data_IF_624051750633
#
_entry.id   IF_624051750633
#
_cell.length_a   1.000
_cell.length_b   1.000
_cell.length_c   1.000
_cell.angle_alpha   90.00
_cell.angle_beta   90.00
_cell.angle_gamma   90.00
#
_symmetry.space_group_name_H-M   'P 1'
#
loop_
_entity.id
_entity.type
_entity.pdbx_description
1 polymer ?
#
# COMPACT_ATOMS: atom_id res chain seq x y z
N UNK A 1 52.05 0.81 17.51
CA UNK A 1 53.36 1.34 18.13
C UNK A 1 52.89 3.08 18.05
N UNK A 2 51.71 3.27 17.64
CA UNK A 2 50.90 3.85 19.62
C UNK A 2 51.17 5.13 19.62
N UNK A 3 49.80 6.15 19.82
CA UNK A 3 48.61 6.11 20.13
C UNK A 3 47.79 6.93 19.78
N UNK A 4 46.05 6.98 20.20
CA UNK A 4 45.17 8.00 19.72
C UNK A 4 45.03 8.23 20.59
N UNK A 5 44.59 9.35 20.25
CA UNK A 5 43.58 10.67 21.58
C UNK A 5 42.92 11.48 20.35
N UNK A 6 41.54 11.56 20.07
CA UNK A 6 40.88 12.21 19.92
C UNK A 6 39.82 11.83 20.37
N UNK A 7 39.34 13.20 21.48
CA UNK A 7 38.17 13.16 22.35
C UNK A 7 36.82 13.68 21.59
N UNK A 8 35.75 13.19 22.08
CA UNK A 8 34.64 13.74 21.26
C UNK A 8 34.03 14.77 22.40
N UNK A 9 33.54 16.13 22.41
CA UNK A 9 33.39 16.97 23.16
C UNK A 9 31.73 17.17 22.69
N UNK A 10 30.59 15.96 23.80
CA UNK A 10 29.46 16.49 23.71
C UNK A 10 29.14 17.89 23.83
N UNK A 11 28.84 18.80 23.41
CA UNK A 11 27.99 20.09 23.65
C UNK A 11 26.08 19.54 23.68
N UNK A 12 26.32 19.53 25.50
CA UNK A 12 24.49 19.82 25.91
C UNK A 12 24.19 21.12 25.87
N UNK A 13 23.57 21.94 24.93
CA UNK A 13 23.01 22.86 25.65
C UNK A 13 21.88 23.02 26.26
N UNK A 14 21.41 23.32 27.56
CA UNK A 14 20.96 23.30 28.36
C UNK A 14 19.76 24.29 28.54
N UNK A 15 18.85 24.62 28.58
CA UNK A 15 17.82 25.82 29.13
C UNK A 15 17.15 25.39 30.04
N UNK A 16 17.16 26.11 31.40
CA UNK A 16 16.69 26.12 32.15
C UNK A 16 15.61 27.17 31.80
N UNK A 17 14.54 27.76 32.39
CA UNK A 17 13.89 27.79 33.88
C UNK A 17 12.08 27.82 34.04
N UNK A 18 12.29 27.31 35.00
CA UNK A 18 11.06 27.47 36.05
C UNK A 18 9.67 27.99 35.08
N UNK A 19 8.46 27.51 35.46
CA UNK A 19 7.70 27.79 36.57
C UNK A 19 6.55 26.53 37.41
N UNK A 20 6.51 26.48 38.20
CA UNK A 20 5.56 25.43 39.55
C UNK A 20 4.56 26.33 39.27
N UNK A 21 3.23 25.47 39.17
CA UNK A 21 2.29 25.46 40.45
C UNK A 21 1.43 24.03 40.20
N UNK A 22 1.71 23.65 41.71
CA UNK A 22 0.84 22.50 42.24
C UNK A 22 -0.60 23.48 42.56
N UNK A 23 -1.32 22.37 42.08
CA UNK A 23 -3.10 22.01 42.63
C UNK A 23 -3.26 20.67 43.91
N UNK A 24 -2.83 21.08 44.60
CA UNK A 24 -3.52 20.06 45.68
C UNK A 24 -4.63 18.85 45.63
N UNK A 25 -4.55 18.27 45.12
CA UNK A 25 -5.96 16.96 45.92
C UNK A 25 -5.82 16.22 47.06
N UNK A 26 -6.73 16.71 48.08
CA UNK A 26 -6.44 16.31 49.08
C UNK A 26 -7.19 14.94 49.21
N UNK A 27 -6.45 14.34 50.12
CA UNK A 27 -6.86 13.30 50.08
C UNK A 27 -7.59 12.99 51.84
N UNK A 28 -8.62 12.68 51.47
CA UNK A 28 -9.60 12.42 53.17
C UNK A 28 -9.73 10.80 52.99
N UNK A 29 -9.15 9.78 53.71
CA UNK A 29 -9.33 8.46 53.76
C UNK A 29 -10.38 7.89 54.80
N UNK A 30 -11.30 6.70 55.04
CA UNK A 30 -11.43 5.88 55.73
C UNK A 30 -11.37 4.83 55.32
N UNK A 31 -10.24 4.13 56.52
CA UNK A 31 -9.43 2.72 56.27
C UNK A 31 -10.70 1.46 56.97
N UNK A 32 -10.66 0.04 56.10
CA UNK A 32 -10.35 -0.99 57.18
C UNK A 32 -9.53 -1.95 56.40
N UNK A 33 -8.80 -2.39 57.32
CA UNK A 33 -8.32 -3.78 57.78
C UNK A 33 -7.42 -5.00 56.19
N UNK A 34 -6.23 -4.95 56.65
CA UNK A 34 -6.00 -6.25 57.23
C UNK A 34 -6.22 -7.52 56.53
N UNK A 35 -5.49 -8.62 56.74
CA UNK A 35 -4.09 -8.83 56.74
C UNK A 35 -3.49 -9.66 55.45
N UNK A 36 -2.14 -9.77 56.12
CA UNK A 36 -0.71 -10.36 55.55
C UNK A 36 -0.62 -12.43 55.33
N UNK A 37 -0.03 -12.62 54.60
CA UNK A 37 1.47 -13.38 54.64
C UNK A 37 1.76 -13.32 53.31
N UNK A 38 2.83 -13.10 53.18
CA UNK A 38 3.94 -13.42 52.44
C UNK A 38 4.80 -13.79 53.64
N UNK A 39 6.31 -14.99 53.33
CA UNK A 39 7.34 -14.86 52.16
C UNK A 39 8.00 -16.20 51.44
N UNK A 40 8.25 -16.45 50.56
CA UNK A 40 10.42 -16.41 50.31
C UNK A 40 10.45 -16.23 48.68
N UNK A 41 11.89 -16.14 48.91
CA UNK A 41 12.39 -15.71 47.46
C UNK A 41 12.86 -17.47 46.90
N UNK A 42 13.43 -16.91 45.83
CA UNK A 42 14.82 -17.19 45.16
C UNK A 42 14.44 -16.66 43.40
N UNK A 43 15.28 -15.80 43.25
CA UNK A 43 16.54 -15.37 42.53
C UNK A 43 16.90 -16.63 41.38
N UNK A 44 16.88 -16.04 39.75
CA UNK A 44 17.82 -16.22 38.84
C UNK A 44 17.87 -14.89 38.13
N UNK A 45 18.99 -14.26 37.77
CA UNK A 45 19.26 -13.29 36.73
C UNK A 45 19.59 -13.53 35.40
N UNK A 46 19.10 -12.72 34.37
CA UNK A 46 19.85 -12.95 33.19
C UNK A 46 19.35 -11.80 32.48
N UNK A 47 20.66 -10.98 32.71
CA UNK A 47 20.90 -9.90 31.63
C UNK A 47 21.09 -10.34 30.42
N UNK A 48 20.64 -9.88 29.30
CA UNK A 48 21.35 -9.69 27.90
C UNK A 48 20.81 -8.42 27.80
N UNK A 49 22.08 -7.16 27.40
CA UNK A 49 22.03 -6.22 26.73
C UNK A 49 22.72 -6.60 25.05
N UNK A 50 21.43 -6.98 24.17
CA UNK A 50 21.71 -6.84 22.90
C UNK A 50 22.25 -5.39 22.20
N UNK A 51 23.88 -4.87 22.44
CA UNK A 51 24.16 -3.71 21.31
C UNK A 51 24.41 -3.84 19.82
N UNK A 52 23.73 -4.04 18.90
CA UNK A 52 23.39 -4.45 17.15
C UNK A 52 25.04 -3.01 17.14
N UNK A 53 26.73 -3.91 17.01
CA UNK A 53 27.22 -3.27 16.55
C UNK A 53 27.29 -3.72 15.23
N UNK A 54 27.15 -2.65 14.36
CA UNK A 54 27.31 -2.75 12.67
C UNK A 54 28.97 -2.81 12.04
N UNK A 55 29.64 -3.76 12.27
CA UNK A 55 30.48 -4.06 11.49
C UNK A 55 30.59 -3.95 10.25
N UNK A 56 30.53 -2.89 9.55
CA UNK A 56 31.03 -2.41 8.41
C UNK A 56 32.41 -2.93 7.62
N UNK A 57 33.03 -3.62 7.33
CA UNK A 57 34.23 -4.04 6.66
C UNK A 57 34.29 -2.96 5.37
N UNK A 58 35.10 -2.21 5.30
CA UNK A 58 35.33 -1.57 4.19
C UNK A 58 36.94 -2.20 3.21
N UNK A 59 36.76 -2.98 2.52
CA UNK A 59 38.33 -3.79 1.87
C UNK A 59 38.39 -2.66 1.32
N UNK A 60 39.67 -1.99 1.28
CA UNK A 60 40.43 -0.81 0.73
C UNK A 60 41.28 -1.70 -0.36
N UNK A 61 40.52 -1.71 -1.57
CA UNK A 61 41.50 -2.01 -2.92
C UNK A 61 42.33 -1.08 -3.14
N UNK A 62 43.81 -0.98 -2.99
CA UNK A 62 44.77 -0.22 -3.46
C UNK A 62 44.70 -0.60 -5.09
N UNK A 63 45.57 0.66 -5.67
CA UNK A 63 45.46 0.86 -7.04
C UNK A 63 46.26 -0.03 -7.79
N UNK A 64 46.43 -1.05 -9.03
CA UNK A 64 46.98 -1.23 -9.76
C UNK A 64 46.84 -0.88 -11.26
N UNK A 65 47.80 -0.71 -11.81
CA UNK A 65 47.19 -0.03 -13.26
C UNK A 65 46.49 -0.66 -14.39
N UNK A 66 45.77 -0.07 -14.84
CA UNK A 66 44.68 -0.66 -16.15
C UNK A 66 45.30 -1.07 -17.20
N UNK A 67 44.97 -2.13 -17.86
CA UNK A 67 45.69 -2.41 -18.85
C UNK A 67 44.61 -3.06 -19.62
N UNK A 68 44.38 -2.19 -20.75
CA UNK A 68 43.55 -1.99 -22.13
C UNK A 68 42.37 -3.28 -22.07
N UNK A 69 41.26 -3.55 -21.79
CA UNK A 69 40.49 -4.50 -22.06
C UNK A 69 39.60 -3.92 -22.79
N UNK A 70 39.48 -4.36 -24.06
CA UNK A 70 38.09 -4.12 -25.22
C UNK A 70 36.87 -3.89 -24.74
N UNK A 71 35.96 -2.62 -25.36
CA UNK A 71 34.60 -2.55 -24.97
C UNK A 71 33.99 -3.50 -25.20
N UNK A 72 32.66 -4.31 -24.54
CA UNK A 72 31.98 -5.34 -24.87
C UNK A 72 30.84 -4.62 -25.66
N UNK A 73 30.33 -5.32 -26.89
CA UNK A 73 29.26 -4.85 -27.80
C UNK A 73 28.34 -3.98 -27.39
N UNK A 74 28.23 -2.90 -27.50
CA UNK A 74 26.82 -1.94 -27.07
C UNK A 74 25.53 -2.78 -27.33
N UNK A 75 24.17 -2.99 -26.29
CA UNK A 75 22.88 -3.79 -26.45
C UNK A 75 22.58 -2.15 -27.26
N UNK A 76 21.66 -2.73 -27.92
CA UNK A 76 20.69 -1.22 -28.68
C UNK A 76 20.00 -1.20 -27.56
N UNK A 77 19.12 0.08 -27.44
CA UNK A 77 18.67 0.38 -26.70
C UNK A 77 16.97 0.05 -26.49
N UNK A 78 16.62 -0.30 -25.50
CA UNK A 78 15.44 -1.09 -25.14
C UNK A 78 14.33 -0.06 -25.26
N UNK A 79 14.92 1.42 -25.35
CA UNK A 79 13.67 2.98 -25.52
C UNK A 79 14.16 3.18 -26.37
N UNK A 80 13.13 3.16 -27.65
CA UNK A 80 12.92 4.12 -28.73
C UNK A 80 12.72 5.35 -28.06
N UNK A 81 13.36 6.73 -28.39
CA UNK A 81 12.56 7.56 -28.41
C UNK A 81 12.11 7.70 -29.83
N UNK A 82 10.73 8.09 -30.00
CA UNK A 82 9.96 7.87 -31.76
C UNK A 82 10.47 9.76 -31.88
N UNK A 83 10.59 10.26 -33.46
CA UNK A 83 10.62 11.74 -33.58
C UNK A 83 9.53 12.50 -33.08
N UNK A 84 8.51 12.18 -32.21
CA UNK A 84 7.85 12.52 -31.70
C UNK A 84 7.71 12.48 -29.98
N UNK A 85 8.88 12.03 -29.45
CA UNK A 85 9.01 12.55 -28.04
C UNK A 85 8.08 11.48 -26.98
N UNK A 86 7.92 10.47 -27.70
CA UNK A 86 7.11 8.98 -26.95
C UNK A 86 8.56 8.08 -26.87
N UNK A 87 8.61 7.65 -25.58
CA UNK A 87 9.13 6.46 -25.47
C UNK A 87 8.60 4.97 -25.50
N UNK A 88 8.79 4.54 -26.64
CA UNK A 88 8.27 3.12 -27.45
C UNK A 88 8.79 1.81 -26.69
N UNK A 89 8.23 1.52 -25.36
CA UNK A 89 8.71 -0.18 -24.93
C UNK A 89 8.78 -1.17 -26.21
N UNK A 90 9.86 -2.05 -26.84
CA UNK A 90 9.48 -2.65 -27.58
C UNK A 90 8.79 -3.75 -26.90
N UNK A 91 7.51 -4.59 -27.65
CA UNK A 91 6.66 -5.41 -27.01
C UNK A 91 7.47 -7.15 -26.89
N UNK A 92 8.40 -7.08 -28.14
CA UNK A 92 9.09 -8.27 -28.22
C UNK A 92 9.98 -8.69 -27.01
N UNK A 93 10.29 -7.34 -26.52
CA UNK A 93 11.22 -7.66 -25.53
C UNK A 93 10.25 -8.07 -23.85
N UNK A 94 9.38 -7.54 -23.64
CA UNK A 94 8.44 -7.34 -22.56
C UNK A 94 7.67 -9.16 -22.43
N UNK A 95 7.13 -9.56 -24.14
CA UNK A 95 6.46 -10.79 -23.59
C UNK A 95 7.32 -11.94 -23.08
N UNK A 96 8.64 -12.07 -23.19
CA UNK A 96 9.18 -13.20 -22.30
C UNK A 96 8.77 -13.09 -21.48
N UNK A 97 9.55 -11.65 -20.40
CA UNK A 97 9.58 -11.29 -19.42
C UNK A 97 7.69 -11.25 -18.41
N UNK A 98 6.88 -10.63 -18.97
CA UNK A 98 5.65 -11.37 -18.23
C UNK A 98 5.04 -12.37 -18.59
N UNK A 99 5.36 -13.28 -19.50
CA UNK A 99 4.83 -14.49 -19.46
C UNK A 99 6.11 -15.33 -18.50
N UNK A 100 7.11 -15.20 -18.18
CA UNK A 100 8.01 -15.82 -16.66
C UNK A 100 7.01 -15.38 -16.05
N UNK A 101 6.80 -14.32 -15.68
CA UNK A 101 6.28 -13.80 -14.14
C UNK A 101 4.98 -14.26 -14.16
N UNK A 102 4.39 -14.44 -14.82
CA UNK A 102 3.12 -15.41 -14.92
C UNK A 102 2.93 -16.50 -14.84
N UNK A 103 3.87 -17.07 -15.09
CA UNK A 103 4.56 -18.69 -14.78
C UNK A 103 4.67 -18.84 -13.55
N UNK A 104 5.64 -17.80 -12.99
CA UNK A 104 6.04 -18.18 -11.67
C UNK A 104 5.37 -17.93 -10.42
N UNK A 105 4.03 -16.83 -10.92
CA UNK A 105 2.67 -16.63 -9.87
C UNK A 105 2.04 -17.69 -9.98
N UNK A 106 2.37 -19.23 -10.93
CA UNK A 106 1.55 -20.03 -11.24
C UNK A 106 0.33 -20.00 -11.40
N UNK A 107 -0.51 -18.49 -12.54
CA UNK A 107 -1.22 -17.97 -13.30
C UNK A 107 -1.99 -18.72 -14.04
N UNK A 108 -3.04 -19.09 -13.88
CA UNK A 108 -3.94 -19.83 -15.03
C UNK A 108 -4.70 -19.18 -16.52
N UNK A 109 -4.82 -19.05 -17.22
CA UNK A 109 -5.61 -18.58 -17.78
C UNK A 109 -6.78 -19.66 -19.02
N UNK A 110 -7.80 -20.15 -17.95
CA UNK A 110 -8.51 -20.82 -18.12
C UNK A 110 -9.58 -20.42 -18.59
N UNK A 111 -10.27 -20.87 -20.40
CA UNK A 111 -11.29 -20.29 -20.27
C UNK A 111 -12.70 -20.40 -19.45
N UNK A 112 -12.29 -21.92 -19.33
CA UNK A 112 -13.24 -22.14 -17.91
C UNK A 112 -13.24 -21.67 -16.86
N UNK A 113 -12.39 -20.52 -16.45
CA UNK A 113 -12.91 -19.23 -15.80
C UNK A 113 -13.16 -18.16 -15.58
N UNK A 114 -14.86 -18.76 -16.21
CA UNK A 114 -15.72 -18.38 -16.50
C UNK A 114 -16.78 -18.24 -14.79
N UNK A 115 -16.06 -17.04 -14.57
CA UNK A 115 -16.46 -16.32 -13.05
C UNK A 115 -18.27 -16.18 -13.04
N UNK A 116 -19.27 -16.78 -11.97
CA UNK A 116 -20.56 -16.63 -11.96
C UNK A 116 -20.43 -14.79 -12.74
N UNK A 117 -22.37 -14.96 -13.22
CA UNK A 117 -22.50 -13.82 -13.33
C UNK A 117 -22.33 -12.34 -12.84
N UNK A 118 -21.00 -11.66 -13.01
CA UNK A 118 -20.77 -10.53 -12.58
C UNK A 118 -21.84 -9.59 -11.98
N UNK A 119 -23.00 -9.78 -12.92
CA UNK A 119 -24.32 -8.70 -12.97
C UNK A 119 -25.05 -8.51 -11.72
N UNK A 120 -24.69 -9.47 -10.90
CA UNK A 120 -25.21 -9.22 -9.26
C UNK A 120 -24.55 -8.41 -8.62
N UNK A 121 -23.59 -8.54 -8.38
CA UNK A 121 -22.23 -7.58 -7.86
C UNK A 121 -22.02 -5.93 -9.09
N UNK A 122 -22.47 -5.73 -9.38
CA UNK A 122 -22.34 -4.53 -11.03
C UNK A 122 -23.74 -4.63 -10.32
N UNK A 123 -24.86 -5.04 -10.62
CA UNK A 123 -26.08 -4.30 -10.89
C UNK A 123 -26.17 -3.83 -9.21
N UNK A 124 -26.10 -4.60 -7.87
CA UNK A 124 -25.83 -3.94 -7.20
C UNK A 124 -25.03 -2.78 -6.85
N UNK A 125 -23.68 -2.76 -7.10
CA UNK A 125 -22.84 -1.42 -7.11
C UNK A 125 -23.53 -0.59 -7.69
N UNK A 126 -24.24 -0.55 -8.91
CA UNK A 126 -24.76 0.42 -9.48
C UNK A 126 -26.39 1.02 -8.96
N UNK A 127 -26.87 0.37 -8.48
CA UNK A 127 -27.98 1.01 -7.73
C UNK A 127 -27.53 1.61 -6.53
N UNK A 128 -26.31 1.48 -5.65
CA UNK A 128 -25.59 2.28 -4.50
C UNK A 128 -25.52 3.58 -5.17
N UNK A 129 -24.31 3.27 -6.42
CA UNK A 129 -23.47 4.74 -6.60
C UNK A 129 -23.78 4.74 -8.18
N UNK A 130 -24.88 4.50 -8.81
CA UNK A 130 -24.83 4.86 -10.42
C UNK A 130 -25.19 5.99 -10.63
N UNK A 131 -25.76 6.95 -9.57
CA UNK A 131 -25.93 8.51 -9.29
C UNK A 131 -24.78 9.38 -10.02
N UNK A 132 -23.60 8.75 -8.91
CA UNK A 132 -22.23 9.57 -8.77
C UNK A 132 -20.86 9.21 -9.28
N UNK A 133 -21.61 7.79 -9.81
CA UNK A 133 -20.01 7.07 -10.56
C UNK A 133 -19.94 6.64 -11.61
N UNK A 134 -19.10 6.92 -12.70
CA UNK A 134 -19.42 6.75 -13.62
C UNK A 134 -19.11 5.32 -14.39
N UNK A 135 -19.94 4.64 -15.15
CA UNK A 135 -20.32 3.41 -15.17
C UNK A 135 -18.60 2.86 -15.48
N UNK A 136 -17.32 3.26 -16.09
CA UNK A 136 -16.40 2.60 -16.25
C UNK A 136 -15.90 2.38 -14.55
N UNK A 137 -16.22 3.41 -13.64
CA UNK A 137 -15.58 3.01 -12.41
C UNK A 137 -16.40 1.99 -11.54
N UNK A 138 -17.49 1.69 -11.70
CA UNK A 138 -18.73 0.55 -11.09
C UNK A 138 -17.96 -0.57 -11.41
N UNK A 139 -18.18 -0.85 -12.72
CA UNK A 139 -17.62 -1.77 -13.84
C UNK A 139 -15.69 -2.50 -13.24
N UNK A 140 -15.20 -1.30 -12.89
CA UNK A 140 -13.82 -1.94 -12.67
C UNK A 140 -13.67 -2.35 -10.89
N UNK A 141 -14.42 -1.26 -10.15
CA UNK A 141 -14.75 -1.99 -8.47
C UNK A 141 -15.46 -3.45 -8.60
N UNK A 142 -16.83 -3.38 -9.15
CA UNK A 142 -17.37 -4.83 -9.08
C UNK A 142 -16.35 -5.77 -9.64
N UNK A 143 -15.36 -5.73 -10.81
CA UNK A 143 -14.69 -6.78 -11.12
C UNK A 143 -13.98 -7.11 -10.27
N UNK A 144 -13.07 -6.01 -9.44
CA UNK A 144 -12.41 -6.35 -8.11
C UNK A 144 -13.09 -6.74 -6.94
N UNK A 145 -14.18 -6.58 -6.55
CA UNK A 145 -14.46 -7.92 -5.91
C UNK A 145 -15.18 -8.41 -6.08
N UNK A 146 -15.86 -9.41 -7.46
CA UNK A 146 -16.40 -10.21 -7.70
C UNK A 146 -14.98 -11.44 -8.13
N UNK A 147 -14.02 -10.80 -8.84
CA UNK A 147 -12.97 -11.68 -9.27
C UNK A 147 -11.92 -11.72 -8.21
N UNK A 148 -11.51 -10.94 -7.64
CA UNK A 148 -10.24 -10.66 -6.63
C UNK A 148 -10.71 -11.34 -5.39
N UNK A 149 -11.50 -11.04 -5.11
CA UNK A 149 -12.79 -11.65 -3.79
C UNK A 149 -13.79 -12.07 -3.93
N UNK A 150 -13.45 -13.39 -4.90
CA UNK A 150 -14.71 -14.61 -5.24
C UNK A 150 -14.77 -15.25 -3.80
N UNK A 151 -14.54 -15.87 -3.07
CA UNK A 151 -14.63 -16.08 -1.83
C UNK A 151 -14.95 -15.61 -0.75
N UNK A 152 -15.62 -14.57 -0.73
CA UNK A 152 -16.56 -13.37 -0.09
C UNK A 152 -17.99 -14.06 -0.49
N UNK A 153 -18.73 -13.43 0.98
CA UNK A 153 -20.09 -13.41 0.03
C UNK A 153 -20.61 -12.12 -0.53
N UNK A 154 -21.58 -12.24 -1.70
CA UNK A 154 -22.07 -11.03 -2.87
C UNK A 154 -21.81 -9.50 -2.04
N UNK A 155 -22.59 -9.68 -0.61
CA UNK A 155 -22.46 -8.24 0.01
C UNK A 155 -20.97 -7.56 -0.13
N UNK A 156 -20.04 -8.50 0.63
CA UNK A 156 -18.77 -8.06 1.16
C UNK A 156 -18.31 -7.63 -0.10
N UNK A 157 -18.56 -8.62 -1.36
CA UNK A 157 -17.54 -8.16 -2.72
C UNK A 157 -18.45 -6.96 -3.69
N UNK A 158 -19.72 -6.44 -3.12
CA UNK A 158 -20.38 -5.47 -3.57
C UNK A 158 -19.69 -3.96 -2.39
N UNK A 159 -19.65 -4.50 -1.11
CA UNK A 159 -18.71 -3.08 -0.23
C UNK A 159 -17.33 -3.13 -0.67
N UNK A 160 -16.50 -4.03 -0.81
CA UNK A 160 -14.97 -4.16 -1.39
C UNK A 160 -15.04 -3.52 -2.64
N UNK A 161 -15.88 -3.38 -3.90
CA UNK A 161 -16.74 -2.62 -5.25
C UNK A 161 -16.91 -1.53 -5.16
N UNK A 162 -17.58 -0.73 -3.86
CA UNK A 162 -17.92 0.43 -4.07
C UNK A 162 -16.70 1.10 -3.33
N UNK A 163 -15.94 0.67 -2.16
CA UNK A 163 -14.51 1.23 -2.28
C UNK A 163 -13.32 1.47 -3.12
N UNK A 164 -13.34 -0.03 -4.08
CA UNK A 164 -12.53 0.63 -5.10
C UNK A 164 -12.95 1.54 -6.21
N UNK A 165 -13.93 1.50 -6.40
CA UNK A 165 -14.68 2.44 -7.72
C UNK A 165 -14.26 3.64 -6.86
N UNK A 166 -14.81 3.74 -5.69
CA UNK A 166 -14.55 5.01 -4.81
C UNK A 166 -13.09 5.55 -4.89
N UNK A 167 -12.09 4.65 -4.56
CA UNK A 167 -10.94 4.88 -4.79
C UNK A 167 -10.04 5.77 -6.54
N UNK A 168 -10.32 4.43 -7.18
CA UNK A 168 -10.33 4.93 -9.01
C UNK A 168 -10.78 6.26 -9.01
N UNK A 169 -11.53 6.62 -8.76
CA UNK A 169 -12.46 8.25 -9.29
C UNK A 169 -11.41 9.21 -8.69
N UNK A 170 -11.32 8.66 -7.20
CA UNK A 170 -10.45 9.90 -6.82
C UNK A 170 -9.14 10.08 -7.52
N UNK A 171 -8.66 8.83 -7.44
CA UNK A 171 -7.22 8.78 -8.18
C UNK A 171 -7.33 9.44 -9.55
N UNK A 172 -8.26 8.69 -10.53
CA UNK A 172 -7.83 9.81 -11.40
C UNK A 172 -8.47 11.37 -11.39
N UNK A 173 -9.18 11.75 -10.80
CA UNK A 173 -10.10 13.10 -10.49
C UNK A 173 -9.12 14.35 -10.70
N UNK A 174 -7.86 14.02 -10.31
CA UNK A 174 -6.64 15.49 -10.24
C UNK A 174 -6.21 14.85 -11.72
N UNK A 175 -6.10 14.26 -12.27
CA UNK A 175 -5.26 14.17 -13.79
C UNK A 175 -6.41 14.67 -14.51
N UNK A 176 -8.09 14.46 -13.94
CA UNK A 176 -8.62 14.91 -15.87
C UNK A 176 -9.13 16.59 -15.44
N UNK A 177 -9.04 17.10 -14.22
CA UNK A 177 -9.65 18.99 -14.02
C UNK A 177 -8.71 19.79 -14.19
N UNK A 178 -8.25 20.97 -14.50
CA UNK A 178 -8.03 21.87 -14.47
C UNK A 178 -8.22 23.23 -13.77
N UNK A 179 -7.26 23.98 -14.24
CA UNK A 179 -6.98 25.22 -13.61
C UNK A 179 -8.21 25.35 -12.21
N UNK A 180 -9.46 26.25 -12.04
CA UNK A 180 -10.10 26.63 -10.79
C UNK A 180 -10.77 25.55 -10.20
N UNK A 181 -11.09 24.41 -11.32
CA UNK A 181 -11.69 23.20 -10.88
C UNK A 181 -10.55 22.24 -10.21
N UNK A 182 -9.44 21.74 -10.64
CA UNK A 182 -8.18 21.15 -10.09
C UNK A 182 -7.89 21.45 -8.57
N UNK A 183 -7.47 23.37 -8.67
CA UNK A 183 -7.28 23.98 -7.37
C UNK A 183 -8.62 23.88 -6.66
N UNK A 184 -10.07 23.65 -6.74
CA UNK A 184 -10.98 23.46 -5.84
C UNK A 184 -11.32 21.93 -5.31
N UNK A 185 -10.70 21.32 -6.40
CA UNK A 185 -10.81 19.71 -5.49
C UNK A 185 -9.24 19.49 -4.76
N UNK A 186 -8.33 19.92 -5.30
CA UNK A 186 -7.05 19.62 -4.84
C UNK A 186 -7.39 20.60 -2.80
N UNK A 187 -7.96 21.22 -2.90
CA UNK A 187 -8.56 21.50 -1.47
C UNK A 187 -9.08 21.62 -0.35
N UNK A 188 -10.17 20.56 -1.32
CA UNK A 188 -11.18 19.98 -0.89
C UNK A 188 -10.38 18.46 -0.43
N UNK A 189 -9.46 18.05 -1.24
CA UNK A 189 -8.84 16.76 -0.76
C UNK A 189 -8.20 17.36 0.70
N UNK A 190 -7.21 18.50 0.96
CA UNK A 190 -7.11 18.87 2.34
C UNK A 190 -7.49 18.95 2.92
N UNK A 191 -8.97 19.37 2.77
CA UNK A 191 -9.87 19.60 3.73
C UNK A 191 -10.81 18.28 4.20
N UNK A 192 -10.45 17.39 3.54
CA UNK A 192 -11.13 15.72 3.87
C UNK A 192 -11.27 15.56 5.23
N UNK A 193 -9.48 15.47 5.95
CA UNK A 193 -9.76 15.09 6.89
C UNK A 193 -10.48 16.12 8.30
N UNK A 194 -10.66 17.42 7.99
CA UNK A 194 -11.27 18.11 8.66
C UNK A 194 -12.70 18.28 8.94
N UNK A 195 -13.08 17.85 7.66
CA UNK A 195 -14.81 17.57 7.57
C UNK A 195 -14.97 16.09 7.70
N UNK A 196 -14.18 15.34 7.68
CA UNK A 196 -14.46 14.07 8.24
C UNK A 196 -14.79 13.84 9.51
N UNK A 197 -13.67 15.01 10.24
CA UNK A 197 -13.32 14.62 12.01
C UNK A 197 -14.37 15.67 12.96
N UNK A 198 -14.34 16.86 11.95
CA UNK A 198 -15.05 17.70 12.66
C UNK A 198 -15.74 18.51 11.81
N UNK A 199 -17.25 17.74 11.27
CA UNK A 199 -17.84 19.16 10.17
C UNK A 199 -18.55 20.24 10.75
N UNK A 200 -18.84 20.58 12.16
CA UNK A 200 -19.11 21.37 12.17
C UNK A 200 -18.02 22.84 12.61
N UNK A 201 -16.73 22.00 12.80
CA UNK A 201 -15.57 22.87 12.76
C UNK A 201 -15.53 23.28 11.17
N UNK A 202 -15.27 22.08 10.18
CA UNK A 202 -15.28 22.56 8.73
C UNK A 202 -15.72 23.60 8.45
N UNK A 203 -17.53 23.55 8.64
CA UNK A 203 -18.75 24.97 8.81
C UNK A 203 -18.20 26.04 9.04
N UNK A 204 -17.77 26.10 10.53
CA UNK A 204 -17.11 27.37 11.78
C UNK A 204 -16.31 28.12 10.30
N UNK A 205 -15.25 27.35 10.44
CA UNK A 205 -13.89 27.87 10.00
C UNK A 205 -14.01 28.37 8.19
N UNK A 206 -14.96 27.25 7.16
CA UNK A 206 -15.17 27.86 5.92
C UNK A 206 -16.84 28.25 5.67
N UNK A 207 -17.14 29.15 6.17
CA UNK A 207 -18.70 29.77 6.05
C UNK A 207 -18.83 29.84 4.66
N UNK A 208 -19.90 29.33 4.08
CA UNK A 208 -20.25 29.34 2.56
C UNK A 208 -19.86 28.47 1.22
N UNK A 209 -18.71 27.82 2.21
CA UNK A 209 -17.72 27.40 0.79
C UNK A 209 -18.95 26.40 0.19
N UNK A 210 -19.87 25.34 1.00
CA UNK A 210 -20.27 24.25 0.65
C UNK A 210 -19.94 23.13 1.29
N UNK A 211 -19.97 21.93 0.46
CA UNK A 211 -19.78 20.43 0.53
C UNK A 211 -18.19 20.03 -0.53
N UNK A 212 -17.83 19.38 -0.02
CA UNK A 212 -16.44 19.18 -0.63
C UNK A 212 -17.03 18.64 -2.24
N UNK A 213 -16.11 18.05 -3.07
CA UNK A 213 -16.42 17.74 -4.28
C UNK A 213 -17.05 16.05 -3.56
N UNK A 214 -18.16 16.10 -4.77
CA UNK A 214 -19.05 15.02 -4.57
C UNK A 214 -18.38 13.53 -3.88
N UNK A 215 -17.58 12.88 -4.88
CA UNK A 215 -17.08 11.43 -4.55
C UNK A 215 -16.42 11.77 -3.02
N UNK A 216 -15.84 12.93 -2.66
CA UNK A 216 -15.13 12.94 -1.18
C UNK A 216 -16.28 13.04 -0.19
N UNK A 217 -17.54 13.40 -0.25
CA UNK A 217 -18.57 13.43 0.61
C UNK A 217 -18.78 12.33 0.57
N UNK A 218 -18.85 11.17 -0.65
CA UNK A 218 -19.70 10.33 -0.58
C UNK A 218 -18.64 9.01 -0.04
N UNK A 219 -17.05 9.00 -0.37
CA UNK A 219 -16.47 8.37 0.37
C UNK A 219 -16.33 8.61 1.87
N UNK A 220 -17.00 9.81 2.80
CA UNK A 220 -17.24 10.17 4.01
C UNK A 220 -18.27 9.50 4.55
N UNK A 221 -18.73 9.17 3.48
CA UNK A 221 -20.35 8.26 4.12
C UNK A 221 -19.86 6.69 4.06
N UNK A 222 -19.35 6.59 3.30
CA UNK A 222 -19.12 5.30 2.91
C UNK A 222 -18.19 4.93 4.49
N UNK A 223 -17.30 5.44 4.66
CA UNK A 223 -16.62 4.89 5.92
C UNK A 223 -17.45 5.28 7.48
N UNK A 224 -18.41 5.70 7.04
CA UNK A 224 -19.18 6.39 8.43
C UNK A 224 -20.35 5.38 8.44
N UNK A 225 -20.79 4.36 7.40
CA UNK A 225 -21.88 3.82 7.53
C UNK A 225 -21.72 2.20 7.26
N UNK A 226 -22.81 1.40 7.14
CA UNK A 226 -22.28 -0.29 6.87
C UNK A 226 -22.06 -0.55 5.67
N UNK A 227 -22.00 0.52 4.73
CA UNK A 227 -21.35 0.36 3.06
C UNK A 227 -19.65 0.27 3.32
N UNK A 228 -19.45 0.43 4.34
CA UNK A 228 -18.14 -0.21 4.94
C UNK A 228 -17.74 -1.55 5.69
N UNK A 229 -17.74 -2.46 5.36
CA UNK A 229 -17.54 -3.93 5.92
C UNK A 229 -17.25 -3.97 7.34
N UNK A 230 -16.71 -3.31 7.57
CA UNK A 230 -15.93 -3.05 9.27
C UNK A 230 -16.66 -2.22 10.17
N UNK A 231 -17.39 -1.26 9.77
CA UNK A 231 -18.57 -0.58 10.62
C UNK A 231 -19.94 -1.07 11.01
N UNK A 232 -20.90 -1.12 11.74
CA UNK A 232 -19.66 -0.49 13.11
C UNK A 232 -18.68 -1.52 14.18
N UNK A 233 -19.01 -2.93 13.75
CA UNK A 233 -18.36 -3.75 14.41
C UNK A 233 -17.12 -4.19 14.62
N UNK A 234 -16.36 -3.78 13.84
CA UNK A 234 -14.71 -4.13 13.43
C UNK A 234 -14.27 -2.72 13.95
N UNK A 235 -13.67 -2.15 15.24
CA UNK A 235 -13.49 -0.63 14.91
C UNK A 235 -12.19 -0.20 15.09
N UNK A 236 -11.76 -1.79 15.07
CA UNK A 236 -9.73 -1.59 14.63
C UNK A 236 -9.61 -1.26 13.10
N UNK A 237 -10.10 -2.19 12.03
CA UNK A 237 -10.05 -2.67 10.80
C UNK A 237 -10.98 -1.07 10.24
N UNK A 238 -12.23 -0.66 11.49
CA UNK A 238 -12.50 1.10 10.55
C UNK A 238 -11.66 1.50 10.82
N UNK A 239 -10.66 1.98 11.89
CA UNK A 239 -9.81 3.03 12.31
C UNK A 239 -8.90 2.73 11.14
N UNK A 240 -8.54 1.25 10.71
CA UNK A 240 -7.58 1.05 9.42
C UNK A 240 -8.42 1.43 8.27
N UNK A 241 -9.34 1.64 7.89
CA UNK A 241 -9.89 1.90 6.81
C UNK A 241 -9.30 3.52 6.74
N UNK A 242 -9.99 4.06 7.65
CA UNK A 242 -10.04 5.69 8.20
C UNK A 242 -8.47 6.27 7.46
N UNK A 243 -7.58 5.33 8.26
CA UNK A 243 -5.99 6.24 8.52
C UNK A 243 -5.60 5.95 7.15
N UNK A 244 -5.91 4.51 5.83
CA UNK A 244 -5.31 4.25 4.51
C UNK A 244 -6.11 5.50 3.96
N UNK A 245 -7.29 5.67 4.13
CA UNK A 245 -7.97 6.98 3.46
C UNK A 245 -7.47 8.15 3.13
N UNK A 246 -6.52 8.59 4.62
CA UNK A 246 -6.20 9.64 4.68
C UNK A 246 -5.02 9.79 4.45
N UNK A 247 -4.09 8.52 4.66
CA UNK A 247 -2.66 8.15 3.98
C UNK A 247 -2.82 8.80 2.10
N UNK A 248 -4.04 7.98 1.55
CA UNK A 248 -4.46 8.00 0.38
C UNK A 248 -4.40 9.69 -0.18
N UNK A 249 -5.08 10.15 0.40
CA UNK A 249 -5.53 11.74 0.10
C UNK A 249 -4.46 12.09 0.11
N UNK A 250 -3.60 12.31 1.28
CA UNK A 250 -2.05 13.01 1.45
C UNK A 250 -0.94 12.17 0.52
N UNK A 251 -1.46 11.03 -0.19
CA UNK A 251 -0.51 10.62 -0.92
C UNK A 251 -0.65 11.01 -2.73
N UNK A 252 -1.69 11.29 -2.83
CA UNK A 252 -2.72 12.11 -3.85
C UNK A 252 -1.98 13.33 -3.92
N UNK A 253 -2.17 14.48 -3.22
CA UNK A 253 -1.63 15.43 -2.78
C UNK A 253 -0.09 15.86 -3.51
N UNK A 254 0.45 14.45 -2.71
CA UNK A 254 2.03 14.85 -2.90
C UNK A 254 2.67 14.28 -4.58
N UNK A 255 1.70 13.89 -5.11
CA UNK A 255 1.95 13.17 -6.62
C UNK A 255 1.74 14.25 -7.45
N UNK A 256 0.31 14.88 -7.06
CA UNK A 256 -0.05 16.30 -7.54
C UNK A 256 1.29 17.80 -7.55
N UNK A 257 1.64 17.60 -6.44
CA UNK A 257 2.54 18.11 -6.15
C UNK A 257 4.30 18.11 -6.69
N UNK A 258 4.48 17.00 -6.87
CA UNK A 258 5.78 16.15 -7.71
C UNK A 258 5.71 16.18 -9.11
N UNK A 259 4.35 16.01 -9.51
CA UNK A 259 3.69 16.77 -11.11
C UNK A 259 4.59 17.99 -11.80
N UNK A 260 3.97 19.18 -10.76
CA UNK A 260 4.14 20.48 -10.86
C UNK A 260 6.02 20.55 -10.36
N UNK A 261 6.27 20.18 -9.22
CA UNK A 261 7.40 20.31 -8.72
C UNK A 261 8.43 18.68 -8.64
N UNK A 262 9.23 18.64 -9.67
CA UNK A 262 9.33 17.29 -9.72
C UNK A 262 10.76 16.86 -9.16
N UNK A 263 10.82 16.08 -8.11
CA UNK A 263 11.20 14.98 -7.34
C UNK A 263 12.56 14.41 -7.62
N UNK A 264 13.83 15.22 -7.54
CA UNK A 264 15.29 15.08 -7.75
C UNK A 264 15.47 13.09 -7.48
N UNK A 265 15.05 12.06 -7.70
CA UNK A 265 15.48 11.19 -6.91
C UNK A 265 17.09 10.70 -6.59
N UNK A 266 17.91 10.60 -5.83
CA UNK A 266 19.10 10.35 -5.31
C UNK A 266 19.31 8.56 -4.47
N UNK A 267 20.62 8.50 -4.81
CA UNK A 267 21.03 7.23 -4.29
C UNK A 267 21.07 7.10 -2.66
N UNK A 268 20.63 8.36 -1.88
CA UNK A 268 21.00 8.67 -0.65
C UNK A 268 19.32 8.08 -0.11
N UNK A 269 18.35 8.42 -1.24
CA UNK A 269 16.62 8.33 -0.61
C UNK A 269 16.31 6.98 -1.34
N UNK A 270 16.89 5.70 -0.55
CA UNK A 270 16.27 4.81 -1.34
C UNK A 270 15.22 4.23 -0.80
N UNK A 271 14.53 4.68 0.41
CA UNK A 271 13.15 4.16 0.82
C UNK A 271 11.83 5.37 0.64
N UNK A 272 12.54 6.45 -0.21
CA UNK A 272 11.78 7.51 -0.50
C UNK A 272 10.47 7.02 -0.90
N UNK A 273 10.51 6.13 -2.67
CA UNK A 273 10.14 5.54 -3.41
C UNK A 273 8.94 4.34 -3.12
N UNK A 274 9.18 3.77 -2.24
CA UNK A 274 8.74 2.65 -1.40
C UNK A 274 7.64 3.24 -0.27
N UNK A 275 7.99 4.26 0.44
CA UNK A 275 7.12 5.22 1.59
C UNK A 275 6.25 6.20 1.13
N UNK A 276 6.47 6.44 -0.34
CA UNK A 276 5.30 6.85 -1.21
C UNK A 276 4.33 6.24 -1.69
N UNK A 277 4.88 5.08 -2.08
CA UNK A 277 4.06 3.93 -2.47
C UNK A 277 2.99 3.31 -1.46
N UNK A 278 3.28 3.28 -0.36
CA UNK A 278 2.78 2.59 0.82
C UNK A 278 1.77 3.48 1.24
N UNK A 279 1.61 4.86 0.98
CA UNK A 279 0.95 5.85 1.12
C UNK A 279 -0.38 6.23 0.08
N UNK A 280 0.00 6.30 -1.24
CA UNK A 280 -1.05 6.23 -2.80
C UNK A 280 -1.44 4.88 -3.20
N UNK A 281 -1.07 3.90 -2.57
CA UNK A 281 -1.37 2.40 -2.88
C UNK A 281 -2.48 2.20 -1.94
N UNK A 282 -2.74 2.45 -1.14
CA UNK A 282 -4.30 2.04 -0.67
C UNK A 282 -3.89 0.47 0.04
N UNK A 283 -3.07 -0.34 -0.11
CA UNK A 283 -2.83 -1.32 -0.66
C UNK A 283 -3.31 -2.57 1.19
N UNK A 284 -3.10 -1.62 2.25
CA UNK A 284 -3.37 -2.05 3.70
C UNK A 284 -4.75 -2.60 3.73
N UNK A 285 -6.15 -2.27 3.24
CA UNK A 285 -7.29 -2.32 3.02
C UNK A 285 -7.21 -3.23 2.29
N UNK A 286 -6.94 -3.64 0.97
CA UNK A 286 -6.99 -5.04 -0.01
C UNK A 286 -6.15 -6.25 1.09
N UNK A 287 -5.37 -5.94 1.75
CA UNK A 287 -4.63 -6.79 2.28
C UNK A 287 -5.28 -7.44 3.46
N UNK A 288 -6.11 -6.86 4.09
CA UNK A 288 -6.84 -6.51 5.39
C UNK A 288 -8.28 -7.52 4.54
N UNK A 289 -9.11 -6.89 3.64
CA UNK A 289 -10.33 -7.97 2.93
C UNK A 289 -9.85 -9.21 2.20
N UNK A 290 -8.48 -9.66 2.08
CA UNK A 290 -8.00 -11.16 2.23
C UNK A 290 -8.17 -11.47 3.26
N UNK A 291 -7.53 -11.25 4.17
CA UNK A 291 -7.15 -12.15 5.78
C UNK A 291 -8.72 -12.06 6.54
N UNK A 292 -9.81 -11.44 6.39
CA UNK A 292 -10.83 -10.92 7.04
C UNK A 292 -11.31 -12.55 7.39
N UNK A 293 -10.89 -13.06 8.98
CA UNK A 293 -11.50 -14.17 9.00
C UNK A 293 -12.99 -14.60 9.19
N UNK A 294 -13.49 -15.28 8.68
CA UNK A 294 -15.43 -16.09 9.05
C UNK A 294 -15.21 -17.19 9.81
N UNK A 295 -14.31 -17.37 10.56
CA UNK A 295 -14.24 -18.34 11.63
C UNK A 295 -14.73 -17.70 12.70
N UNK A 296 -15.13 -18.49 13.31
CA UNK A 296 -15.38 -18.24 15.28
C UNK A 296 -15.23 -19.43 15.69
N UNK A 297 -14.31 -19.43 16.11
CA UNK A 297 -13.57 -20.59 17.11
C UNK A 297 -14.96 -20.46 18.64
N UNK A 298 -15.43 -19.68 18.28
CA UNK A 298 -16.63 -19.33 19.85
C UNK A 298 -16.22 -19.01 20.87
N UNK A 299 -15.01 -18.28 21.01
CA UNK A 299 -14.17 -17.62 21.93
C UNK A 299 -13.20 -16.42 21.20
N UNK A 300 -13.79 -15.18 21.29
CA UNK A 300 -13.29 -13.76 20.80
C UNK A 300 -11.44 -14.16 21.22
N UNK A 301 -11.52 -14.23 21.89
CA UNK A 301 -9.80 -14.35 22.97
C UNK A 301 -8.83 -15.47 22.14
N UNK A 302 -9.48 -16.41 21.13
CA UNK A 302 -8.40 -17.42 20.74
C UNK A 302 -8.97 -16.71 18.98
N UNK A 303 -10.15 -16.37 18.56
CA UNK A 303 -10.25 -15.55 17.49
C UNK A 303 -9.03 -14.31 17.29
N UNK A 304 -9.29 -13.54 18.41
CA UNK A 304 -7.89 -12.68 18.47
C UNK A 304 -6.44 -13.05 18.23
N UNK A 305 -5.98 -14.52 19.20
CA UNK A 305 -4.84 -14.35 19.18
C UNK A 305 -4.46 -15.51 17.38
N UNK A 306 -5.20 -15.99 17.04
CA UNK A 306 -5.23 -16.47 15.83
C UNK A 306 -4.67 -15.16 14.79
N UNK A 307 -6.16 -14.40 14.70
CA UNK A 307 -5.92 -13.06 14.03
C UNK A 307 -4.17 -12.65 14.38
N UNK A 308 -3.47 -12.00 15.14
CA UNK A 308 -2.33 -11.66 15.61
C UNK A 308 -0.91 -12.41 15.02
N UNK A 309 -1.66 -13.78 15.60
CA UNK A 309 0.07 -14.91 15.55
C UNK A 309 -0.08 -15.58 13.60
N UNK A 310 -1.34 -15.82 13.05
CA UNK A 310 -1.64 -16.09 12.12
C UNK A 310 -1.71 -15.64 10.96
N UNK A 311 -2.48 -14.64 11.21
CA UNK A 311 -2.89 -13.85 9.86
C UNK A 311 -2.88 -12.47 9.50
N UNK A 312 -1.80 -11.81 10.71
CA UNK A 312 -1.47 -10.45 10.57
C UNK A 312 -0.38 -10.37 9.81
N UNK A 313 0.90 -11.54 10.13
CA UNK A 313 1.64 -11.68 9.87
C UNK A 313 2.09 -11.80 8.49
N UNK A 314 0.84 -12.18 7.48
CA UNK A 314 0.74 -12.07 5.79
C UNK A 314 0.86 -10.27 5.51
N UNK A 315 0.18 -9.38 5.93
CA UNK A 315 -0.22 -7.96 6.25
C UNK A 315 1.02 -7.24 5.15
N UNK A 316 1.88 -7.22 5.43
CA UNK A 316 3.49 -6.77 4.99
C UNK A 316 3.24 -7.34 3.86
N UNK A 317 3.40 -8.86 3.38
CA UNK A 317 3.89 -9.82 1.98
C UNK A 317 2.57 -9.24 0.87
N UNK A 318 1.20 -9.12 1.87
CA UNK A 318 -0.36 -8.98 0.68
C UNK A 318 0.24 -7.12 0.46
N UNK A 319 0.19 -6.35 0.79
CA UNK A 319 1.05 -4.82 1.12
C UNK A 319 1.54 -4.58 -0.52
N UNK A 320 2.54 -5.93 -0.64
CA UNK A 320 3.74 -5.47 -1.25
C UNK A 320 3.13 -5.77 -2.26
N UNK A 321 2.65 -7.03 -2.82
CA UNK A 321 1.75 -8.33 -3.61
C UNK A 321 0.65 -7.01 -4.46
N UNK A 322 0.09 -5.99 -3.79
CA UNK A 322 -1.36 -5.20 -4.49
C UNK A 322 -0.31 -3.92 -4.95
N UNK A 323 0.71 -3.21 -3.94
CA UNK A 323 1.38 -2.55 -4.36
C UNK A 323 2.41 -2.34 -5.64
N UNK A 324 3.61 -3.67 -5.62
CA UNK A 324 4.07 -3.67 -6.38
C UNK A 324 3.59 -4.64 -7.65
N UNK A 325 2.57 -5.57 -7.35
CA UNK A 325 1.99 -6.14 -8.00
C UNK A 325 1.26 -5.11 -9.41
N UNK A 326 0.48 -3.79 -8.64
CA UNK A 326 0.05 -3.19 -9.69
C UNK A 326 1.20 -2.38 -10.69
N UNK A 327 2.33 -1.65 -9.94
CA UNK A 327 3.22 -1.52 -10.48
C UNK A 327 3.93 -2.44 -11.55
N UNK A 328 3.95 -3.20 -11.75
CA UNK A 328 4.57 -4.39 -12.80
C UNK A 328 3.06 -4.38 -14.07
N UNK A 329 2.22 -4.42 -13.01
CA UNK A 329 0.82 -4.67 -14.51
C UNK A 329 0.79 -3.56 -14.98
N UNK A 330 0.76 -2.45 -14.81
CA UNK A 330 0.58 -1.17 -14.90
C UNK A 330 1.88 -0.78 -15.53
N UNK A 331 2.96 -1.11 -15.57
CA UNK A 331 4.35 -0.52 -16.04
C UNK A 331 4.23 0.01 -17.29
N UNK A 332 3.57 -1.46 -18.36
CA UNK A 332 3.06 -1.23 -19.55
C UNK A 332 2.35 0.13 -20.12
N UNK A 333 1.48 0.28 -19.41
CA UNK A 333 0.07 1.32 -19.22
C UNK A 333 1.24 2.64 -19.52
N UNK A 334 1.59 2.96 -18.17
CA UNK A 334 2.31 3.97 -18.01
C UNK A 334 3.71 4.94 -18.74
N UNK A 335 4.42 4.04 -19.04
CA UNK A 335 5.44 3.96 -19.81
C UNK A 335 5.10 4.70 -21.41
N UNK A 336 4.25 3.98 -21.89
CA UNK A 336 3.08 4.59 -23.03
C UNK A 336 2.36 5.83 -22.99
N UNK A 337 1.95 6.11 -21.53
CA UNK A 337 1.58 7.15 -21.63
C UNK A 337 2.63 8.87 -21.68
N UNK A 338 3.63 7.90 -20.79
CA UNK A 338 4.93 9.51 -21.20
C UNK A 338 5.28 9.12 -19.32
N UNK A 339 4.21 8.45 -18.70
CA UNK A 339 4.40 8.60 -16.92
C UNK A 339 5.63 8.44 -16.61
N UNK A 340 6.65 9.27 -16.04
CA UNK A 340 8.02 9.41 -15.63
C UNK A 340 8.27 9.10 -14.31
N UNK A 341 6.82 9.37 -13.32
CA UNK A 341 6.79 9.21 -11.84
C UNK A 341 7.23 7.62 -11.42
N UNK A 342 6.70 6.75 -12.39
CA UNK A 342 6.16 5.23 -11.86
C UNK A 342 7.24 4.95 -10.72
N UNK A 343 6.86 3.97 -10.16
CA UNK A 343 7.87 3.20 -8.47
C UNK A 343 9.29 2.66 -9.24
N UNK A 344 8.65 1.97 -10.28
CA UNK A 344 9.69 1.42 -10.98
C UNK A 344 10.86 1.93 -11.42
N UNK A 345 10.38 3.27 -12.21
CA UNK A 345 11.47 4.11 -12.57
C UNK A 345 12.62 5.01 -11.61
N UNK A 346 11.77 5.07 -10.59
CA UNK A 346 12.22 5.86 -9.52
C UNK A 346 13.35 5.27 -8.99
N UNK A 347 13.09 3.48 -8.57
CA UNK A 347 13.81 2.68 -8.50
C UNK A 347 15.18 2.26 -9.14
N UNK A 348 15.03 2.56 -10.54
CA UNK A 348 15.43 2.50 -11.87
C UNK A 348 16.86 3.71 -11.51
N UNK A 349 16.74 5.10 -11.06
CA UNK A 349 16.92 6.02 -11.25
C UNK A 349 18.14 5.83 -9.97
N UNK A 350 17.40 5.55 -8.97
CA UNK A 350 18.15 5.07 -7.34
C UNK A 350 19.07 4.14 -7.57
N UNK A 351 19.06 3.43 -7.83
CA UNK A 351 19.72 1.94 -8.28
C UNK A 351 20.72 1.84 -9.79
N UNK A 352 20.60 2.82 -10.52
CA UNK A 352 21.22 3.02 -11.52
C UNK A 352 21.10 1.85 -12.21
N UNK A 353 20.10 1.61 -12.49
CA UNK A 353 19.09 0.32 -13.43
C UNK A 353 18.37 0.68 -14.53
N UNK A 354 18.71 0.08 -15.60
CA UNK A 354 17.77 -0.16 -16.90
C UNK A 354 16.41 0.04 -16.17
N UNK A 355 15.10 0.69 -16.91
CA UNK A 355 13.89 0.44 -16.88
C UNK A 355 13.74 -1.38 -16.63
N UNK A 356 14.00 -2.11 -17.77
CA UNK A 356 13.81 -3.72 -17.48
C UNK A 356 14.03 -3.96 -16.40
N UNK A 357 15.16 -3.52 -15.77
CA UNK A 357 16.08 -4.46 -14.76
C UNK A 357 15.15 -3.87 -13.59
N UNK A 358 14.83 -2.90 -13.44
CA UNK A 358 13.82 -2.38 -12.47
C UNK A 358 12.57 -3.19 -12.19
N UNK A 359 12.08 -3.63 -13.77
CA UNK A 359 10.91 -4.25 -13.59
C UNK A 359 11.10 -5.54 -13.44
N UNK A 360 12.02 -6.34 -13.50
CA UNK A 360 12.38 -7.20 -13.20
C UNK A 360 12.79 -7.11 -11.74
N UNK A 361 13.32 -6.16 -10.91
CA UNK A 361 13.62 -6.51 -9.71
C UNK A 361 12.13 -6.71 -8.81
N UNK A 362 11.12 -5.49 -9.38
CA UNK A 362 9.48 -5.46 -8.64
C UNK A 362 9.19 -6.62 -8.90
N UNK A 363 9.19 -7.49 -9.94
CA UNK A 363 8.57 -9.08 -10.11
C UNK A 363 9.13 -9.83 -9.33
N UNK A 364 10.30 -9.89 -9.33
CA UNK A 364 11.07 -10.45 -7.98
C UNK A 364 10.30 -10.52 -6.62
N UNK A 365 10.27 -9.10 -6.74
CA UNK A 365 9.39 -8.83 -5.14
C UNK A 365 8.70 -9.29 -4.91
N UNK A 366 7.18 -9.54 -6.07
CA UNK A 366 5.91 -10.05 -6.04
C UNK A 366 6.04 -11.41 -5.66
N UNK A 367 7.51 -12.28 -6.78
CA UNK A 367 7.33 -13.23 -6.51
C UNK A 367 7.37 -13.76 -5.16
N UNK A 368 8.08 -13.44 -4.84
CA UNK A 368 9.35 -13.20 -3.16
C UNK A 368 7.79 -13.21 -2.29
N UNK A 369 7.33 -12.69 -2.41
CA UNK A 369 5.68 -11.76 -1.45
C UNK A 369 5.18 -13.02 -1.47
N UNK A 370 4.40 -13.15 -2.78
CA UNK A 370 3.38 -14.51 -2.94
C UNK A 370 4.26 -15.96 -2.18
N UNK A 371 5.66 -16.43 -2.20
CA UNK A 371 6.01 -17.47 -1.99
C UNK A 371 6.11 -17.89 -0.27
N UNK A 372 6.40 -16.09 0.22
CA UNK A 372 6.36 -16.12 1.74
C UNK A 372 4.82 -16.05 2.12
N UNK A 373 3.72 -15.54 1.66
CA UNK A 373 2.17 -15.72 2.01
C UNK A 373 1.55 -17.33 1.86
N UNK A 374 2.46 -17.99 0.27
CA UNK A 374 2.09 -19.38 0.76
C UNK A 374 2.02 -19.93 2.11
N UNK A 375 3.85 -20.12 2.56
CA UNK A 375 4.34 -20.30 3.47
C UNK A 375 3.79 -20.04 4.91
N UNK A 376 2.72 -18.67 4.94
CA UNK A 376 2.68 -18.04 6.00
C UNK A 376 1.20 -18.70 5.78
N UNK A 377 0.53 -19.09 4.63
CA UNK A 377 -0.88 -19.73 4.82
C UNK A 377 -0.98 -21.34 5.09
N UNK A 378 0.54 -21.68 4.52
CA UNK A 378 0.09 -23.35 5.13
C UNK A 378 0.39 -23.50 6.85
N UNK A 379 1.40 -22.77 7.45
CA UNK A 379 1.38 -22.13 8.84
C UNK A 379 0.07 -21.98 9.66
N UNK A 380 -0.77 -22.19 8.81
CA UNK A 380 -2.38 -21.76 9.43
C UNK A 380 -2.94 -22.76 9.96
N UNK A 381 -2.46 -24.18 9.37
CA UNK A 381 -2.83 -25.42 9.40
C UNK A 381 -4.92 -25.06 8.36
N UNK A 382 -4.85 -24.28 8.22
CA UNK A 382 -6.10 -23.71 7.20
C UNK A 382 -6.18 -24.50 5.82
N UNK A 383 -7.00 -25.29 5.14
CA UNK A 383 -7.21 -25.03 3.75
C UNK A 383 -7.78 -24.10 2.96
N UNK A 384 -8.72 -23.61 3.69
CA UNK A 384 -9.58 -22.35 3.30
C UNK A 384 -8.39 -21.03 3.17
N UNK A 385 -7.71 -20.79 3.99
CA UNK A 385 -6.58 -20.00 4.28
C UNK A 385 -5.49 -19.96 2.99
N UNK A 386 -5.50 -20.95 2.63
CA UNK A 386 -4.46 -21.92 1.41
C UNK A 386 -5.15 -21.25 -0.37
N UNK A 387 -6.49 -21.56 -0.43
CA UNK A 387 -7.33 -21.51 -1.00
C UNK A 387 -7.76 -20.25 -1.46
N UNK A 388 -7.78 -18.99 -0.34
CA UNK A 388 -7.98 -17.62 -0.21
C UNK A 388 -6.96 -17.25 -1.27
N UNK A 389 -5.56 -17.29 -0.53
CA UNK A 389 -4.39 -16.48 -0.90
C UNK A 389 -4.43 -17.34 -2.72
N UNK A 390 -4.59 -18.35 -2.94
CA UNK A 390 -4.18 -18.71 -4.60
C UNK A 390 -5.14 -18.03 -5.20
N UNK A 391 -6.71 -18.21 -4.87
CA UNK A 391 -7.43 -17.43 -5.20
C UNK A 391 -7.29 -15.70 -5.38
N UNK A 392 -6.72 -15.32 -4.51
CA UNK A 392 -6.82 -13.50 -4.47
C UNK A 392 -5.61 -13.39 -5.73
N UNK A 393 -4.57 -14.54 -5.67
CA UNK A 393 -3.41 -14.51 -7.24
C UNK A 393 -4.09 -14.50 -8.06
N UNK A 394 -5.16 -15.84 -8.51
CA UNK A 394 -5.52 -15.58 -9.26
C UNK A 394 -6.35 -14.55 -9.90
N UNK A 395 -7.60 -14.28 -9.13
CA UNK A 395 -8.93 -12.68 -9.34
C UNK A 395 -7.38 -11.63 -9.82
N UNK A 396 -6.43 -11.47 -8.88
CA UNK A 396 -5.50 -10.30 -8.73
C UNK A 396 -4.95 -9.83 -10.56
N UNK A 397 -4.38 -11.18 -10.77
CA UNK A 397 -3.69 -11.63 -12.47
C UNK A 397 -4.73 -11.40 -13.36
N UNK A 398 -6.23 -12.14 -13.31
CA UNK A 398 -7.34 -12.00 -14.05
C UNK A 398 -7.89 -10.62 -14.30
N UNK A 399 -8.01 -9.72 -13.48
CA UNK A 399 -8.52 -8.71 -13.52
C UNK A 399 -7.66 -7.42 -14.33
N UNK A 400 -5.99 -7.96 -13.86
CA UNK A 400 -5.22 -6.86 -14.58
C UNK A 400 -5.23 -6.97 -16.28
N UNK A 401 -5.12 -8.58 -16.11
CA UNK A 401 -4.48 -9.30 -17.39
C UNK A 401 -6.01 -8.53 -19.12
N UNK A 402 -7.30 -9.26 -18.28
CA UNK A 402 -8.45 -8.59 -18.98
C UNK A 402 -8.84 -7.43 -18.86
N UNK A 403 -8.37 -6.35 -17.82
CA UNK A 403 -8.98 -4.88 -18.27
C UNK A 403 -8.10 -4.24 -19.10
N UNK A 404 -8.80 -3.68 -20.12
CA UNK A 404 -8.06 -2.64 -21.14
C UNK A 404 -7.52 -1.24 -20.49
N UNK A 405 -7.46 -1.33 -19.37
CA UNK A 405 -6.58 -0.04 -18.31
C UNK A 405 -5.54 -0.40 -18.42
N UNK A 406 -5.00 -1.59 -18.22
CA UNK A 406 -3.67 -2.10 -18.71
C UNK A 406 -2.97 -2.06 -19.61
N UNK A 407 -3.10 -2.42 -20.83
CA UNK A 407 -3.22 -2.64 -22.27
C UNK A 407 -2.29 -3.97 -22.05
N UNK A 408 -2.36 -4.40 -21.52
CA UNK A 408 -1.64 -6.15 -21.17
C UNK A 408 -1.76 -6.89 -22.97
N UNK A 409 -2.73 -6.65 -23.07
CA UNK A 409 -3.80 -7.98 -24.36
C UNK A 409 -2.48 -6.99 -25.53
N UNK A 410 -2.05 -6.00 -25.37
CA UNK A 410 -0.72 -5.67 -26.96
C UNK A 410 0.70 -6.30 -26.54
N UNK A 411 1.01 -6.94 -25.07
CA UNK A 411 1.78 -7.44 -24.75
C UNK A 411 2.07 -8.76 -24.44
N UNK A 412 0.93 -9.42 -24.27
CA UNK A 412 0.21 -10.99 -24.24
C UNK A 412 -0.61 -11.70 -25.16
N UNK A 413 -0.41 -10.80 -26.49
CA UNK A 413 -1.80 -11.74 -27.52
C UNK A 413 -0.58 -12.44 -28.47
#
# INVERSE_FOLDING_TARGET
MDQYGLTASMRCVSTSSSSWRALAFQQQGAAISLVSRLPFRSTLKHKAQATSVSLSVSVRCQGGAATSAKPAPVARPVIKVDEGGGTVMNTNALTPVYMDFLQRLSFVNSRESSYPEQDTVTARLTAICGSYLPERYISLGATMGHIVYSYHPVDLQVKIGHFTALLLMVDDLAGSLTGAALERYLEDMCLFQMKFTNPEGYATRYPGRGDLHEVLEKYIHYLKTDLNPFFPTDLRLQTLMIKSVLDFMEGNLQEQHYEEHPIEYTADMPQLPRFLRYKSGMSEPYAHFCIMHTMSSGSASQDQHFFYNSLYPMVPDLVDVFDFGNDVMSFYKEIQNGEDSIGILNHGRIHNLSPLQSLRDSMETVIHSRTRLMALADRTGSEEMMERIVSLFQGYLIWHVRNKRYRLDEILS
#
